data_IF_873823223840
#
_entry.id   IF_873823223840
#
_cell.length_a   1.000
_cell.length_b   1.000
_cell.length_c   1.000
_cell.angle_alpha   90.00
_cell.angle_beta   90.00
_cell.angle_gamma   90.00
#
_symmetry.space_group_name_H-M   'P 1'
#
loop_
_entity.id
_entity.type
_entity.pdbx_description
1 polymer ?
#
# COMPACT_ATOMS: atom_id res chain seq x y z
N UNK A 1 11.59 -4.38 1.31
CA UNK A 1 12.14 -5.72 1.41
C UNK A 1 13.21 -5.42 2.53
N UNK A 2 13.29 -6.14 3.48
CA UNK A 2 14.04 -6.14 4.68
C UNK A 2 15.53 -6.80 4.09
N UNK A 3 16.14 -5.97 3.82
CA UNK A 3 17.56 -5.78 3.67
C UNK A 3 18.72 -6.52 4.54
N UNK A 4 18.58 -7.92 4.40
CA UNK A 4 19.40 -8.71 5.60
C UNK A 4 21.10 -9.00 5.21
N UNK A 5 22.04 -7.71 3.86
CA UNK A 5 22.40 -7.81 3.32
C UNK A 5 23.53 -7.60 4.24
N UNK A 6 24.93 -8.53 4.32
CA UNK A 6 26.16 -8.46 4.89
C UNK A 6 26.98 -7.82 4.40
N UNK A 7 26.74 -7.14 3.07
CA UNK A 7 27.91 -6.76 2.17
C UNK A 7 27.48 -4.81 2.23
N UNK A 8 27.95 -4.34 1.41
CA UNK A 8 28.15 -2.91 1.28
C UNK A 8 26.43 -2.48 0.97
N UNK A 9 25.57 -2.83 0.62
CA UNK A 9 24.02 -2.24 0.90
C UNK A 9 23.51 -3.02 2.60
N UNK A 10 24.24 -2.87 3.58
CA UNK A 10 23.64 -2.83 4.64
C UNK A 10 22.64 -1.80 5.29
N UNK A 11 21.82 -2.06 5.22
CA UNK A 11 20.92 -0.81 5.71
C UNK A 11 20.07 0.07 4.77
N UNK A 12 20.04 -0.90 3.46
CA UNK A 12 19.95 -0.20 2.31
C UNK A 12 18.35 -0.63 1.85
N UNK A 13 17.62 0.33 1.55
CA UNK A 13 16.47 -0.49 0.82
C UNK A 13 16.47 -1.54 -0.60
N UNK A 14 15.49 -2.15 -0.86
CA UNK A 14 15.81 -3.01 -1.69
C UNK A 14 14.69 -3.30 -2.25
N UNK A 15 14.62 -3.05 -3.70
CA UNK A 15 13.70 -3.04 -4.86
C UNK A 15 13.83 -3.61 -6.05
N UNK A 16 13.38 -5.19 -6.30
CA UNK A 16 13.73 -6.28 -6.86
C UNK A 16 12.53 -6.38 -8.25
N UNK A 17 13.47 -5.92 -9.82
CA UNK A 17 12.90 -5.95 -10.41
C UNK A 17 12.73 -7.09 -11.27
N UNK A 18 11.45 -7.63 -11.79
CA UNK A 18 10.96 -8.47 -12.60
C UNK A 18 11.12 -7.90 -14.18
N UNK A 19 10.62 -8.79 -15.14
CA UNK A 19 9.81 -8.75 -16.37
C UNK A 19 8.69 -9.46 -15.96
N UNK A 20 7.30 -8.89 -17.58
CA UNK A 20 6.43 -9.16 -17.17
C UNK A 20 5.98 -10.10 -17.36
N UNK A 21 7.31 -11.32 -17.39
CA UNK A 21 6.98 -12.88 -16.99
C UNK A 21 7.71 -13.78 -15.81
N UNK A 22 8.08 -12.46 -15.10
CA UNK A 22 8.31 -13.06 -13.79
C UNK A 22 9.74 -13.33 -13.80
N UNK A 23 10.97 -13.04 -14.87
CA UNK A 23 11.97 -13.51 -14.17
C UNK A 23 12.21 -12.14 -13.98
N UNK A 24 13.84 -12.48 -13.21
CA UNK A 24 14.48 -11.63 -12.04
C UNK A 24 15.43 -10.74 -13.23
N UNK A 25 15.30 -9.45 -13.10
CA UNK A 25 16.09 -8.02 -14.00
C UNK A 25 17.13 -8.04 -13.47
N UNK A 26 16.59 -7.59 -12.10
CA UNK A 26 17.68 -6.76 -10.92
C UNK A 26 17.37 -6.33 -9.66
N UNK A 27 18.50 -5.75 -9.19
CA UNK A 27 18.00 -5.21 -7.85
C UNK A 27 18.46 -3.80 -7.94
N UNK A 28 17.20 -2.97 -7.46
CA UNK A 28 17.85 -1.71 -7.38
C UNK A 28 17.64 -1.08 -5.77
N UNK A 29 18.74 -0.83 -5.64
CA UNK A 29 19.31 -0.36 -4.21
C UNK A 29 18.40 1.13 -3.61
N UNK A 30 18.30 1.42 -2.77
CA UNK A 30 17.56 2.68 -1.76
C UNK A 30 18.28 3.20 -1.06
N UNK A 31 19.37 4.14 -1.04
CA UNK A 31 20.07 4.81 0.04
C UNK A 31 19.39 5.21 1.62
N UNK A 32 19.38 5.38 2.18
CA UNK A 32 18.97 5.90 3.34
C UNK A 32 17.87 5.49 3.52
N UNK A 33 17.44 4.45 3.18
CA UNK A 33 16.05 3.43 3.77
C UNK A 33 16.52 2.43 4.44
N UNK A 34 15.85 2.11 4.87
CA UNK A 34 15.71 1.39 6.17
C UNK A 34 15.71 -0.30 6.08
N UNK A 35 15.50 -1.45 6.77
CA UNK A 35 14.48 -2.68 6.50
C UNK A 35 13.39 -2.85 5.92
N UNK A 36 12.33 -2.21 6.16
CA UNK A 36 11.10 -1.83 5.56
C UNK A 36 10.58 -0.89 4.67
N UNK A 37 10.49 -1.25 3.26
CA UNK A 37 9.73 -0.32 2.48
C UNK A 37 8.61 -0.41 2.22
N UNK A 38 7.44 0.47 2.22
CA UNK A 38 6.04 0.25 2.60
C UNK A 38 5.47 0.27 1.01
N UNK A 39 5.07 0.74 0.15
CA UNK A 39 4.22 0.71 -0.70
C UNK A 39 5.42 1.51 -1.95
N UNK A 40 4.79 0.82 -3.14
CA UNK A 40 5.32 1.24 -4.17
C UNK A 40 4.38 2.05 -4.99
N UNK A 41 4.82 2.80 -6.09
CA UNK A 41 4.35 4.09 -6.68
C UNK A 41 4.90 4.45 -7.68
N UNK A 42 4.51 4.53 -8.86
CA UNK A 42 4.93 5.28 -10.01
C UNK A 42 4.13 6.14 -10.10
N UNK A 43 4.83 7.86 -10.33
CA UNK A 43 4.04 9.10 -10.85
C UNK A 43 4.07 8.82 -12.09
N UNK A 44 3.27 10.31 -12.92
CA UNK A 44 3.05 10.58 -14.10
C UNK A 44 3.70 10.39 -15.13
N UNK A 45 5.16 10.96 -14.39
CA UNK A 45 6.77 10.97 -15.13
C UNK A 45 7.52 9.93 -14.92
N UNK A 46 6.59 8.61 -14.25
CA UNK A 46 7.05 7.28 -14.70
C UNK A 46 8.48 7.48 -13.24
N UNK A 47 8.73 8.55 -12.42
CA UNK A 47 9.53 8.17 -11.79
C UNK A 47 8.61 7.04 -10.32
N UNK A 48 9.36 6.18 -10.03
CA UNK A 48 8.82 5.26 -8.59
C UNK A 48 8.98 5.67 -7.34
N UNK A 49 8.48 5.58 -6.52
CA UNK A 49 8.32 6.28 -5.20
C UNK A 49 7.90 5.14 -4.44
N UNK A 50 9.13 4.95 -3.30
CA UNK A 50 9.05 3.99 -2.79
C UNK A 50 9.23 4.69 -1.34
N UNK A 51 8.39 4.27 -0.07
CA UNK A 51 8.43 4.25 1.15
C UNK A 51 8.63 3.83 2.36
N UNK A 52 9.40 4.09 2.92
CA UNK A 52 9.81 3.88 4.30
C UNK A 52 9.34 4.49 5.32
N UNK A 53 8.40 4.04 5.80
CA UNK A 53 7.92 4.25 7.41
C UNK A 53 8.02 4.14 8.21
N UNK A 54 9.22 3.40 8.41
CA UNK A 54 9.74 3.02 9.85
C UNK A 54 11.12 4.10 9.79
N UNK A 55 11.64 4.51 9.03
CA UNK A 55 12.74 5.54 8.71
C UNK A 55 11.47 7.07 8.49
N UNK A 56 10.78 7.02 8.28
CA UNK A 56 10.39 8.65 7.93
C UNK A 56 10.84 8.90 6.37
N UNK A 57 10.69 8.04 5.54
CA UNK A 57 11.21 8.31 4.09
C UNK A 57 10.96 7.68 3.08
N UNK A 58 10.97 9.04 2.31
CA UNK A 58 10.38 8.79 1.24
C UNK A 58 10.96 8.64 0.03
N UNK A 59 11.37 8.01 -0.83
CA UNK A 59 12.45 7.89 -2.02
C UNK A 59 11.94 7.84 -3.01
N UNK A 60 12.46 8.79 -4.24
CA UNK A 60 12.18 9.16 -5.33
C UNK A 60 13.26 8.37 -6.26
N UNK A 61 12.76 7.83 -7.20
CA UNK A 61 13.83 7.09 -8.38
C UNK A 61 13.73 7.08 -9.76
N UNK A 62 14.32 7.95 -10.78
CA UNK A 62 14.40 7.84 -11.88
C UNK A 62 13.31 7.11 -12.55
N UNK A 63 13.12 7.38 -14.28
CA UNK A 63 12.88 5.95 -14.48
C UNK A 63 14.16 5.31 -15.27
N UNK A 64 15.22 6.28 -14.95
CA UNK A 64 16.82 5.63 -14.96
C UNK A 64 17.55 4.54 -14.16
N UNK A 65 16.97 4.71 -13.10
CA UNK A 65 16.97 3.95 -11.83
C UNK A 65 17.74 4.59 -10.82
N UNK A 66 17.78 6.34 -11.48
CA UNK A 66 18.60 7.14 -10.62
C UNK A 66 17.72 7.59 -9.14
N UNK A 67 18.15 7.94 -7.93
CA UNK A 67 17.85 8.07 -6.95
C UNK A 67 17.76 9.41 -6.95
N UNK A 68 16.52 10.27 -6.93
CA UNK A 68 16.35 11.81 -7.15
C UNK A 68 16.33 11.97 -5.61
N UNK A 69 16.63 13.08 -5.48
CA UNK A 69 16.59 13.33 -4.43
C UNK A 69 15.60 13.04 -2.99
N UNK A 70 15.69 12.97 -2.25
CA UNK A 70 15.09 12.10 -0.84
C UNK A 70 14.34 13.67 -0.64
N UNK A 71 12.92 13.15 -0.90
CA UNK A 71 11.30 14.17 -0.51
C UNK A 71 11.18 14.58 0.59
N UNK A 72 11.47 15.23 1.53
CA UNK A 72 11.46 15.34 2.86
C UNK A 72 10.15 16.10 2.97
N UNK A 73 9.18 14.92 2.77
CA UNK A 73 7.86 15.55 4.25
C UNK A 73 7.72 15.59 5.71
N UNK A 74 8.64 15.34 6.11
CA UNK A 74 8.50 15.56 7.63
C UNK A 74 8.57 14.14 7.92
N UNK A 75 9.15 14.71 9.95
CA UNK A 75 9.36 12.95 10.47
C UNK A 75 7.47 12.38 10.63
N UNK A 76 7.24 11.54 9.15
CA UNK A 76 6.16 10.94 9.45
C UNK A 76 6.08 9.78 8.79
N UNK A 77 5.35 8.92 9.32
CA UNK A 77 5.38 7.50 8.87
C UNK A 77 4.67 7.14 7.53
N UNK A 78 5.29 7.90 6.08
CA UNK A 78 3.96 7.34 5.39
C UNK A 78 3.99 6.44 4.83
N UNK A 79 3.57 5.66 4.07
CA UNK A 79 3.45 4.19 3.52
C UNK A 79 3.12 4.05 2.32
N UNK A 80 2.38 5.12 1.51
CA UNK A 80 1.57 4.43 0.75
C UNK A 80 1.14 5.91 0.38
N UNK A 81 1.44 5.91 -1.40
CA UNK A 81 0.94 7.09 -2.35
C UNK A 81 -0.21 7.19 -3.07
N UNK A 82 -1.04 8.04 -3.72
CA UNK A 82 -2.05 8.07 -4.92
C UNK A 82 -1.59 9.78 -5.44
N UNK A 83 -1.96 9.72 -6.65
CA UNK A 83 -1.71 10.96 -7.02
C UNK A 83 -3.22 11.41 -8.01
N UNK A 84 -3.37 12.74 -7.57
CA UNK A 84 -4.02 12.91 -8.79
C UNK A 84 -3.69 13.30 -9.98
N UNK A 85 -4.54 13.55 -11.47
CA UNK A 85 -4.22 14.03 -12.92
C UNK A 85 -3.61 15.54 -12.88
N UNK A 86 -3.97 16.42 -11.55
CA UNK A 86 -2.96 17.81 -11.41
C UNK A 86 -1.68 17.71 -10.98
N UNK A 87 -1.54 16.38 -10.49
CA UNK A 87 0.44 16.09 -9.98
C UNK A 87 0.51 16.48 -8.09
N UNK A 88 -1.46 16.35 -7.62
CA UNK A 88 -1.15 16.52 -6.02
C UNK A 88 -0.68 15.29 -6.09
N UNK A 89 -0.09 15.02 -4.34
CA UNK A 89 0.51 13.81 -4.06
C UNK A 89 -0.47 13.69 -2.76
N UNK A 90 -1.29 12.33 -2.84
CA UNK A 90 -2.31 12.25 -1.62
C UNK A 90 -1.39 11.39 -0.59
N UNK A 91 -0.63 11.19 0.57
CA UNK A 91 -0.12 10.63 1.20
C UNK A 91 -0.48 10.03 2.63
N UNK A 92 -0.36 8.88 2.33
CA UNK A 92 -1.05 8.12 3.62
C UNK A 92 -0.21 7.61 4.38
N UNK A 93 -0.91 7.93 6.13
CA UNK A 93 -0.09 8.20 7.43
C UNK A 93 -0.34 6.20 7.91
N UNK A 94 0.60 5.61 7.62
CA UNK A 94 0.50 3.96 8.11
C UNK A 94 0.43 4.15 9.95
N UNK A 95 1.63 4.42 10.29
CA UNK A 95 1.08 4.32 12.16
C UNK A 95 0.62 5.67 12.89
N UNK A 96 0.03 5.16 13.73
CA UNK A 96 -0.82 6.24 14.54
C UNK A 96 -0.71 7.03 16.15
N UNK A 97 -0.66 7.37 16.25
CA UNK A 97 -0.07 8.30 17.09
C UNK A 97 0.99 8.25 18.59
N UNK A 98 0.97 8.84 19.58
CA UNK A 98 1.90 7.77 20.52
C UNK A 98 1.45 6.73 21.38
N UNK A 99 1.66 6.46 22.48
CA UNK A 99 1.46 5.14 23.29
C UNK A 99 0.42 5.80 23.84
N UNK A 100 -0.06 7.40 23.78
CA UNK A 100 -1.01 7.98 24.88
C UNK A 100 -2.71 8.22 23.98
N UNK A 101 -1.95 7.88 22.91
CA UNK A 101 -3.10 8.62 21.86
C UNK A 101 -3.58 7.67 21.10
N UNK A 102 -2.65 6.19 21.40
CA UNK A 102 -3.01 5.19 19.91
C UNK A 102 -4.34 4.11 20.27
N UNK A 103 -5.79 4.30 19.85
CA UNK A 103 -7.05 3.94 19.81
C UNK A 103 -6.72 2.31 19.59
N UNK A 104 -5.55 1.99 18.62
CA UNK A 104 -5.00 0.69 18.22
C UNK A 104 -4.82 0.05 19.70
N UNK A 105 -4.36 0.77 20.99
CA UNK A 105 -4.18 -0.29 21.98
C UNK A 105 -5.27 -0.28 22.59
N UNK A 106 -6.15 0.27 22.08
CA UNK A 106 -7.62 -0.17 22.86
C UNK A 106 -8.63 -1.26 23.00
N UNK A 107 -8.12 -1.78 21.38
CA UNK A 107 -9.44 -2.42 20.82
C UNK A 107 -9.15 -4.28 21.42
N UNK A 108 -9.51 -5.34 21.27
CA UNK A 108 -9.70 -6.72 21.85
C UNK A 108 -8.35 -7.20 20.95
N UNK A 109 -7.66 -6.84 19.96
CA UNK A 109 -6.44 -7.56 19.70
C UNK A 109 -5.32 -6.76 20.31
N UNK A 110 -5.56 -5.39 21.02
CA UNK A 110 -4.50 -4.72 21.53
C UNK A 110 -2.87 -4.77 20.65
N UNK A 111 -2.98 -4.41 19.37
CA UNK A 111 -1.47 -3.93 18.21
C UNK A 111 -1.24 -3.23 19.33
N UNK A 112 0.16 -3.93 20.01
CA UNK A 112 1.04 -2.51 20.74
C UNK A 112 1.42 -2.09 18.84
N UNK A 113 2.02 -0.50 19.11
CA UNK A 113 2.51 0.49 18.16
C UNK A 113 3.47 -0.54 17.70
N UNK A 114 4.69 -1.24 18.29
CA UNK A 114 5.85 -1.72 17.81
C UNK A 114 4.92 -2.82 17.20
N UNK A 115 4.89 -3.32 16.20
CA UNK A 115 4.77 -4.44 15.18
C UNK A 115 5.94 -4.98 15.72
N UNK A 116 6.08 -6.26 16.31
CA UNK A 116 7.42 -7.34 16.49
C UNK A 116 8.77 -7.01 15.70
N UNK A 117 7.85 -6.24 14.05
CA UNK A 117 9.32 -6.25 13.13
C UNK A 117 9.26 -4.75 13.26
N UNK A 118 9.40 -4.04 13.37
CA UNK A 118 9.71 -2.73 13.64
C UNK A 118 10.24 -2.11 15.13
N UNK A 119 11.58 -2.75 15.41
CA UNK A 119 11.96 -2.33 16.54
C UNK A 119 12.78 -1.32 16.43
N UNK A 120 12.25 0.06 18.00
CA UNK A 120 12.53 0.92 17.98
C UNK A 120 11.82 2.73 17.52
N UNK A 121 10.33 1.78 16.82
CA UNK A 121 9.53 3.31 16.17
C UNK A 121 9.09 4.09 17.45
N UNK A 122 9.70 5.65 17.71
CA UNK A 122 9.52 6.05 18.92
C UNK A 122 8.12 7.02 18.62
N UNK A 123 8.33 7.30 16.99
CA UNK A 123 6.89 8.26 16.79
C UNK A 123 5.77 7.66 15.88
N UNK A 124 5.20 8.12 16.32
CA UNK A 124 3.95 7.42 15.22
C UNK A 124 3.40 9.04 14.52
N UNK A 125 2.35 8.76 13.44
CA UNK A 125 1.52 9.45 12.82
C UNK A 125 0.13 9.56 13.40
N UNK A 126 -0.19 10.60 12.86
CA UNK A 126 -1.91 10.46 13.53
C UNK A 126 -3.05 10.05 12.33
N UNK A 127 -2.56 9.10 11.74
CA UNK A 127 -3.02 8.18 10.67
C UNK A 127 -4.07 9.05 9.79
N UNK A 128 -3.50 10.26 9.43
CA UNK A 128 -4.47 10.98 8.38
C UNK A 128 -4.19 10.52 6.75
N UNK A 129 -4.67 11.48 6.02
CA UNK A 129 -4.41 11.47 4.15
C UNK A 129 -4.08 12.92 4.45
N UNK A 130 -2.68 13.49 3.92
CA UNK A 130 -1.79 14.16 3.58
C UNK A 130 -1.77 15.01 1.93
N UNK A 131 -2.13 16.06 1.63
CA UNK A 131 -2.24 16.44 0.35
C UNK A 131 -0.86 17.58 0.50
N UNK A 132 0.20 17.12 -0.80
CA UNK A 132 1.47 17.70 -1.20
C UNK A 132 1.11 18.34 -2.80
N UNK A 133 1.82 19.35 -3.07
CA UNK A 133 2.15 19.53 -4.34
C UNK A 133 3.35 18.63 -4.86
N UNK A 134 3.78 18.65 -6.17
CA UNK A 134 4.33 17.93 -6.77
C UNK A 134 5.87 18.80 -6.33
N UNK A 135 6.42 19.77 -5.61
CA UNK A 135 7.59 19.97 -4.86
C UNK A 135 7.64 19.87 -3.82
N UNK A 136 6.48 19.21 -2.66
CA UNK A 136 6.81 18.63 -1.88
C UNK A 136 6.36 19.74 -0.49
N UNK A 137 5.61 20.82 -0.98
CA UNK A 137 4.62 21.51 -0.26
C UNK A 137 3.51 20.94 0.53
N UNK A 138 3.08 21.10 1.81
CA UNK A 138 1.89 20.37 2.48
C UNK A 138 0.85 21.54 2.27
N UNK A 139 -0.16 21.32 1.30
CA UNK A 139 -1.74 22.05 1.02
C UNK A 139 -2.59 21.83 1.71
N UNK A 140 -2.80 20.71 2.21
CA UNK A 140 -3.82 20.32 3.03
C UNK A 140 -3.72 18.82 4.01
N UNK A 141 -4.41 18.92 5.41
CA UNK A 141 -4.18 17.70 5.98
C UNK A 141 -5.95 16.98 5.95
N UNK A 142 -5.91 15.75 6.27
CA UNK A 142 -7.82 15.21 5.63
C UNK A 142 -7.78 14.64 7.18
N UNK A 143 -8.42 14.90 7.96
CA UNK A 143 -8.52 14.00 8.77
C UNK A 143 -9.46 12.87 8.63
N UNK A 144 -9.27 11.95 8.54
CA UNK A 144 -9.51 10.22 8.07
C UNK A 144 -10.23 10.01 9.75
N UNK A 145 -11.45 8.99 9.15
CA UNK A 145 -12.16 8.00 10.38
C UNK A 145 -11.24 7.03 11.18
N UNK A 146 -9.47 7.11 9.84
CA UNK A 146 -8.73 6.04 11.20
C UNK A 146 -7.65 7.55 11.63
N UNK A 147 -7.89 8.62 11.82
CA UNK A 147 -6.95 9.32 12.69
C UNK A 147 -7.16 8.80 13.91
N UNK A 148 -5.95 9.02 14.97
CA UNK A 148 -5.61 8.33 16.48
C UNK A 148 -5.59 7.01 15.81
N UNK A 149 -5.69 6.34 14.96
CA UNK A 149 -5.54 4.63 14.66
C UNK A 149 -7.40 4.37 15.09
N UNK A 150 -7.22 3.24 14.43
CA UNK A 150 -8.52 2.16 14.72
C UNK A 150 -8.15 0.86 15.94
N UNK A 151 -8.89 0.60 16.78
CA UNK A 151 -9.03 -0.18 17.34
C UNK A 151 -8.67 -1.32 16.95
N UNK A 152 -7.09 -2.04 17.23
CA UNK A 152 -6.66 -3.12 16.40
C UNK A 152 -6.19 -3.14 14.70
N UNK A 153 -6.12 -1.74 14.64
CA UNK A 153 -5.73 -0.99 13.33
C UNK A 153 -4.67 -0.32 13.24
N UNK A 154 -4.04 -0.32 11.67
CA UNK A 154 -2.95 0.86 11.90
C UNK A 154 -4.21 2.40 11.38
N UNK A 155 -3.26 3.54 10.86
CA UNK A 155 -3.44 4.62 9.86
C UNK A 155 -3.99 4.28 8.71
N UNK A 156 -4.05 5.24 7.91
CA UNK A 156 -3.83 4.96 6.13
C UNK A 156 -2.68 3.81 5.72
N UNK A 157 -3.23 2.75 5.37
CA UNK A 157 -2.35 1.71 5.33
C UNK A 157 -1.98 1.16 3.61
N UNK A 158 -3.06 1.88 2.60
CA UNK A 158 -2.97 1.95 1.04
C UNK A 158 -4.12 2.66 0.88
N UNK A 159 -4.13 3.65 -0.37
CA UNK A 159 -4.57 4.53 -1.13
C UNK A 159 -4.58 4.62 -2.26
N UNK A 160 -5.70 4.67 -2.82
CA UNK A 160 -6.44 5.07 -4.40
C UNK A 160 -7.13 5.85 -4.83
N UNK A 161 -6.56 6.70 -6.18
CA UNK A 161 -7.56 8.03 -6.52
C UNK A 161 -7.96 6.65 -7.98
N UNK A 162 -9.40 7.15 -8.21
CA UNK A 162 -9.57 6.72 -9.89
C UNK A 162 -9.99 7.77 -10.54
N UNK A 163 -10.69 7.65 -11.32
CA UNK A 163 -11.31 8.91 -12.37
C UNK A 163 -12.34 9.55 -11.68
N UNK A 164 -12.78 9.62 -10.58
CA UNK A 164 -13.39 10.37 -9.73
C UNK A 164 -12.20 11.23 -8.73
N UNK A 165 -11.71 12.28 -9.46
CA UNK A 165 -10.45 12.90 -8.38
C UNK A 165 -10.89 13.83 -7.67
N UNK A 166 -12.26 14.01 -7.02
CA UNK A 166 -13.12 14.09 -5.99
C UNK A 166 -12.75 13.72 -4.32
N UNK A 167 -12.43 12.13 -4.80
CA UNK A 167 -12.36 11.34 -3.59
C UNK A 167 -10.99 10.23 -3.73
N UNK A 168 -10.29 10.29 -2.52
CA UNK A 168 -9.35 8.90 -1.89
C UNK A 168 -10.05 8.11 -1.73
N UNK A 169 -10.11 7.05 -2.06
CA UNK A 169 -10.22 5.68 -1.44
C UNK A 169 -8.75 5.01 -0.86
N UNK A 170 -9.11 4.52 0.37
CA UNK A 170 -8.32 4.15 1.60
C UNK A 170 -8.54 3.39 2.33
N UNK A 171 -7.58 2.65 3.08
CA UNK A 171 -7.97 1.57 3.80
C UNK A 171 -7.23 1.33 5.15
N UNK A 172 -7.35 1.15 6.58
CA UNK A 172 -6.66 0.63 7.00
C UNK A 172 -6.94 -0.76 7.30
N UNK A 173 -5.30 -1.52 6.87
CA UNK A 173 -5.02 -2.85 6.52
C UNK A 173 -5.35 -3.86 8.15
N UNK A 174 -6.22 -4.95 7.52
CA UNK A 174 -6.88 -6.06 8.15
C UNK A 174 -8.24 -5.24 8.78
N UNK A 175 -8.88 -4.29 8.33
CA UNK A 175 -9.93 -3.29 8.65
C UNK A 175 -11.23 -4.22 8.02
N UNK A 176 -12.33 -4.10 8.15
CA UNK A 176 -13.58 -4.91 7.65
C UNK A 176 -13.86 -3.89 6.49
N UNK A 177 -13.65 -2.82 6.46
CA UNK A 177 -13.97 -1.46 5.52
C UNK A 177 -13.04 -0.69 4.42
N UNK A 178 -13.64 -0.64 3.47
CA UNK A 178 -13.01 0.48 2.27
C UNK A 178 -13.43 1.72 2.69
N UNK A 179 -12.96 2.74 2.95
CA UNK A 179 -13.28 4.40 3.27
C UNK A 179 -13.15 5.29 1.70
N UNK A 180 -13.77 5.96 2.03
CA UNK A 180 -13.83 7.15 0.83
C UNK A 180 -13.15 8.56 1.23
N UNK A 181 -12.72 9.44 1.29
CA UNK A 181 -12.69 10.40 1.92
C UNK A 181 -12.65 11.62 0.16
N UNK A 182 -14.00 12.54 0.80
CA UNK A 182 -13.97 13.64 -0.46
C UNK A 182 -12.71 14.85 -0.30
N UNK A 183 -12.44 14.68 -1.11
CA UNK A 183 -11.05 16.19 -0.97
C UNK A 183 -11.28 16.69 -1.40
N UNK A 184 -12.72 17.17 -2.00
CA UNK A 184 -12.84 18.58 -2.46
C UNK A 184 -13.39 19.58 -1.46
N UNK A 185 -14.34 18.51 -0.76
CA UNK A 185 -15.38 19.24 0.05
C UNK A 185 -14.64 18.94 1.42
N UNK A 186 -13.47 18.26 1.49
CA UNK A 186 -12.93 18.12 2.90
C UNK A 186 -13.66 17.38 4.20
N UNK A 187 -14.44 16.52 3.77
CA UNK A 187 -15.45 15.51 4.76
C UNK A 187 -14.97 13.97 4.31
N UNK A 188 -15.14 13.28 5.27
CA UNK A 188 -15.38 12.13 5.25
C UNK A 188 -16.71 11.41 4.27
N UNK A 189 -16.75 10.67 3.54
CA UNK A 189 -17.53 10.38 2.59
C UNK A 189 -18.13 8.73 2.94
N UNK A 190 -19.16 8.46 2.81
CA UNK A 190 -19.50 6.90 3.12
C UNK A 190 -18.61 5.99 2.90
N UNK A 191 -18.63 4.83 3.38
CA UNK A 191 -17.60 4.10 2.70
C UNK A 191 -18.32 3.57 1.94
N UNK A 192 -16.93 3.28 1.09
CA UNK A 192 -17.44 2.01 -0.34
C UNK A 192 -17.23 0.64 -0.29
N UNK A 193 -17.26 0.30 1.43
CA UNK A 193 -17.32 -1.51 1.45
C UNK A 193 -17.52 -1.28 3.15
N UNK A 194 -18.69 -2.35 3.43
CA UNK A 194 -18.39 -2.65 5.02
C UNK A 194 -18.44 -3.96 4.86
N UNK A 195 -17.38 -4.96 5.58
CA UNK A 195 -17.85 -6.36 5.76
C UNK A 195 -18.51 -6.52 7.18
N UNK A 196 -19.39 -7.48 7.17
CA UNK A 196 -20.56 -7.78 8.92
C UNK A 196 -18.45 -8.10 9.05
N UNK A 197 -18.74 -7.87 10.42
CA UNK A 197 -17.69 -7.77 11.50
C UNK A 197 -17.72 -9.41 11.83
N UNK A 198 -18.89 -10.72 11.89
CA UNK A 198 -18.98 -11.50 12.37
C UNK A 198 -18.57 -12.60 10.56
N UNK A 199 -18.57 -12.18 9.65
CA UNK A 199 -18.00 -13.01 8.29
C UNK A 199 -16.23 -12.91 8.61
N UNK A 200 -15.86 -12.18 9.23
CA UNK A 200 -14.00 -12.52 9.84
C UNK A 200 -13.55 -11.94 8.16
N UNK A 201 -14.16 -11.10 6.95
CA UNK A 201 -13.71 -10.61 6.38
C UNK A 201 -13.02 -9.33 6.36
N UNK A 202 -11.54 -9.07 5.80
CA UNK A 202 -10.84 -8.15 6.40
C UNK A 202 -10.53 -7.82 4.65
N UNK A 203 -9.90 -6.61 4.36
CA UNK A 203 -9.25 -5.82 3.42
C UNK A 203 -7.79 -5.91 3.67
N UNK A 204 -6.65 -5.88 2.97
CA UNK A 204 -5.37 -5.89 2.65
C UNK A 204 -4.69 -5.10 1.74
N UNK A 205 -5.25 -4.79 0.80
CA UNK A 205 -4.71 -4.26 -0.67
C UNK A 205 -5.91 -3.53 -0.92
N UNK A 206 -5.90 -2.28 -1.93
CA UNK A 206 -6.78 -1.79 -2.96
C UNK A 206 -5.57 -1.07 -3.96
N UNK A 207 -6.39 -0.77 -5.20
CA UNK A 207 -5.88 -0.51 -6.15
C UNK A 207 -6.94 0.11 -7.28
N UNK A 208 -6.56 0.71 -7.85
CA UNK A 208 -7.30 1.24 -9.66
C UNK A 208 -6.59 0.87 -10.46
N UNK A 209 -7.36 0.26 -11.64
CA UNK A 209 -6.64 0.10 -12.78
C UNK A 209 -6.69 1.74 -13.67
N UNK A 210 -5.31 1.44 -14.43
CA UNK A 210 -5.38 2.44 -15.10
C UNK A 210 -7.29 2.70 -16.23
N UNK A 211 -7.83 2.04 -16.23
CA UNK A 211 -9.50 1.94 -17.22
C UNK A 211 -10.30 2.33 -15.94
N UNK A 212 -10.03 2.68 -14.87
CA UNK A 212 -10.68 2.96 -13.94
C UNK A 212 -11.51 2.07 -12.94
N UNK A 213 -11.30 0.67 -13.37
CA UNK A 213 -11.74 -0.45 -12.90
C UNK A 213 -10.98 -0.42 -11.18
N UNK A 214 -12.24 -0.71 -10.05
CA UNK A 214 -11.49 -0.77 -8.96
C UNK A 214 -11.40 -2.45 -8.55
N UNK A 215 -9.99 -2.77 -7.55
CA UNK A 215 -9.53 -3.84 -6.99
C UNK A 215 -9.10 -3.65 -5.67
N UNK A 216 -9.43 -5.07 -4.79
CA UNK A 216 -9.08 -4.72 -3.71
C UNK A 216 -8.40 -6.85 -3.41
N UNK A 217 -7.68 -7.07 -2.51
CA UNK A 217 -7.34 -7.96 -1.52
C UNK A 217 -8.22 -8.41 -0.42
N UNK A 218 -9.43 -9.27 -0.59
CA UNK A 218 -10.01 -9.50 1.00
C UNK A 218 -9.69 -10.72 1.43
N UNK A 219 -9.19 -10.73 2.42
CA UNK A 219 -8.65 -11.41 3.68
C UNK A 219 -9.70 -12.31 4.42
N UNK A 220 -9.81 -13.43 4.78
CA UNK A 220 -10.10 -14.33 5.93
C UNK A 220 -9.65 -15.20 5.99
N UNK A 221 -8.64 -15.21 7.16
CA UNK A 221 -8.20 -16.37 7.45
C UNK A 221 -8.64 -17.54 7.77
N UNK A 222 -10.03 -18.03 7.71
CA UNK A 222 -10.59 -19.13 7.71
C UNK A 222 -11.32 -19.66 6.83
N UNK A 223 -11.41 -18.84 5.07
CA UNK A 223 -12.05 -18.99 4.72
C UNK A 223 -11.33 -18.86 3.38
N UNK A 224 -10.18 -18.61 3.36
CA UNK A 224 -9.28 -18.06 2.31
C UNK A 224 -8.96 -16.66 1.74
N UNK A 225 -7.86 -16.85 0.85
CA UNK A 225 -7.53 -14.92 0.73
C UNK A 225 -8.54 -14.92 -0.96
N UNK A 226 -9.06 -13.47 -1.57
CA UNK A 226 -9.41 -13.51 -3.03
C UNK A 226 -9.09 -11.96 -3.25
N UNK A 227 -8.68 -12.51 -4.58
CA UNK A 227 -8.76 -10.79 -5.73
C UNK A 227 -10.06 -10.58 -5.92
N UNK A 228 -10.46 -9.46 -5.44
CA UNK A 228 -11.96 -8.89 -5.82
C UNK A 228 -12.08 -7.74 -6.86
N UNK A 229 -12.69 -7.65 -7.62
CA UNK A 229 -13.43 -6.87 -8.99
C UNK A 229 -14.51 -6.07 -8.26
N UNK A 230 -14.87 -4.79 -7.82
CA UNK A 230 -15.21 -3.96 -7.58
C UNK A 230 -16.42 -3.10 -8.48
N UNK A 231 -17.35 -2.71 -8.36
CA UNK A 231 -18.48 -1.91 -9.04
C UNK A 231 -17.58 -0.50 -8.28
N UNK A 232 -17.33 0.51 -8.93
CA UNK A 232 -16.26 1.32 -8.36
C UNK A 232 -17.29 2.72 -7.84
N UNK A 233 -18.72 2.41 -8.17
CA UNK A 233 -19.77 3.30 -7.83
C UNK A 233 -20.54 2.78 -6.42
N UNK A 234 -20.66 1.42 -6.17
CA UNK A 234 -21.55 0.96 -5.07
C UNK A 234 -20.60 0.33 -4.86
N UNK A 235 -19.21 -0.46 -4.90
CA UNK A 235 -18.42 -1.10 -3.95
C UNK A 235 -18.98 -2.76 -3.90
N UNK A 236 -20.11 -3.14 -4.91
CA UNK A 236 -20.47 -4.03 -4.76
C UNK A 236 -18.94 -5.24 -5.63
N UNK A 237 -19.24 -6.67 -5.00
CA UNK A 237 -18.08 -7.49 -6.11
C UNK A 237 -19.17 -7.54 -7.09
N UNK A 238 -18.09 -7.73 -8.07
CA UNK A 238 -18.41 -8.26 -9.61
C UNK A 238 -18.02 -9.19 -9.78
N UNK A 239 -16.81 -9.29 -9.87
CA UNK A 239 -15.89 -10.78 -9.55
C UNK A 239 -15.43 -10.68 -8.41
N UNK A 240 -14.95 -12.12 -8.49
CA UNK A 240 -14.16 -12.59 -6.98
C UNK A 240 -13.31 -14.02 -7.87
N UNK A 241 -11.98 -13.73 -7.13
CA UNK A 241 -11.08 -15.32 -7.60
C UNK A 241 -10.31 -15.49 -6.19
N UNK A 242 -10.41 -16.82 -5.97
CA UNK A 242 -9.90 -17.15 -5.08
C UNK A 242 -8.41 -17.20 -5.62
N UNK A 243 -7.11 -16.56 -4.23
CA UNK A 243 -5.82 -16.87 -4.48
C UNK A 243 -5.44 -18.27 -3.14
N UNK A 244 -3.81 -18.89 -4.06
CA UNK A 244 -3.73 -19.92 -3.24
C UNK A 244 -2.82 -19.84 -2.17
N UNK A 245 -3.66 -19.57 -1.22
CA UNK A 245 -2.99 -19.71 0.22
C UNK A 245 -3.23 -17.77 1.00
N UNK A 246 -3.04 -17.98 1.95
CA UNK A 246 -2.89 -16.88 2.62
C UNK A 246 -1.42 -15.87 2.18
N UNK A 247 -1.82 -14.67 2.97
CA UNK A 247 -0.62 -13.59 2.85
C UNK A 247 0.07 -13.04 1.41
N UNK A 248 -1.07 -12.79 0.54
CA UNK A 248 -0.68 -12.39 -0.40
C UNK A 248 -1.26 -10.46 0.28
N UNK A 249 -0.63 -9.90 0.25
CA UNK A 249 -0.62 -8.07 0.54
C UNK A 249 -0.76 -7.12 -0.16
N UNK A 250 0.31 -7.44 -1.36
CA UNK A 250 0.61 -6.37 -2.44
C UNK A 250 -0.12 -6.37 -3.92
N UNK A 251 -0.86 -5.40 -4.24
CA UNK A 251 -1.69 -5.26 -5.74
C UNK A 251 -1.23 -4.55 -6.65
N UNK A 252 -1.26 -4.44 -7.64
CA UNK A 252 -1.14 -3.92 -8.70
C UNK A 252 -1.72 -4.23 -10.14
N UNK A 253 -2.36 -3.91 -10.75
CA UNK A 253 -2.96 -4.33 -11.85
C UNK A 253 -2.07 -4.22 -13.33
N UNK A 254 -1.96 -5.08 -13.72
CA UNK A 254 -1.03 -4.26 -15.11
C UNK A 254 -1.61 -3.55 -15.68
N UNK A 255 -0.74 -3.11 -16.50
CA UNK A 255 -1.17 -1.87 -17.80
C UNK A 255 -2.21 -2.37 -19.03
N UNK A 256 -2.20 -3.59 -19.30
CA UNK A 256 -2.94 -3.86 -20.65
C UNK A 256 -4.28 -4.85 -19.49
N UNK A 257 -4.76 -4.33 -18.35
CA UNK A 257 -5.63 -4.53 -17.34
C UNK A 257 -6.42 -5.73 -17.44
N UNK A 258 -5.40 -6.65 -17.97
CA UNK A 258 -5.69 -8.26 -18.14
C UNK A 258 -4.92 -9.44 -17.21
N UNK A 259 -4.50 -8.50 -16.60
CA UNK A 259 -3.71 -9.36 -15.03
C UNK A 259 -3.33 -8.65 -13.91
N UNK A 260 -3.26 -9.07 -13.41
CA UNK A 260 -2.66 -8.36 -11.54
C UNK A 260 -1.60 -9.02 -11.30
N UNK A 261 -0.13 -8.10 -11.11
CA UNK A 261 0.54 -8.65 -10.13
C UNK A 261 0.26 -8.51 -9.10
N UNK A 262 1.30 -9.78 -7.68
CA UNK A 262 0.57 -9.54 -6.51
C UNK A 262 1.84 -10.22 -5.73
N UNK A 263 2.06 -9.77 -4.80
CA UNK A 263 3.27 -9.85 -3.54
C UNK A 263 2.55 -10.73 -2.75
N UNK A 264 2.87 -12.23 -2.21
CA UNK A 264 2.88 -12.72 -0.99
C UNK A 264 3.61 -12.04 0.02
N UNK A 265 3.31 -11.89 1.39
CA UNK A 265 4.14 -11.17 2.15
C UNK A 265 4.18 -12.41 3.32
N UNK A 266 4.14 -13.21 3.73
CA UNK A 266 4.11 -14.31 4.23
C UNK A 266 5.69 -15.38 3.75
N UNK A 267 5.53 -15.78 2.15
CA UNK A 267 6.64 -16.43 1.80
C UNK A 267 7.66 -16.04 0.48
N UNK A 268 7.52 -14.44 0.28
CA UNK A 268 7.97 -13.89 -1.02
C UNK A 268 8.22 -14.53 -2.02
N UNK A 269 7.00 -15.04 -2.45
CA UNK A 269 6.15 -15.33 -3.48
C UNK A 269 5.64 -14.50 -4.27
N UNK A 270 6.58 -13.86 -5.51
CA UNK A 270 5.49 -13.10 -6.37
C UNK A 270 4.83 -13.74 -7.28
N UNK A 271 3.57 -13.09 -7.82
CA UNK A 271 2.68 -14.39 -8.48
C UNK A 271 1.86 -12.90 -9.49
N UNK A 272 1.73 -13.54 -10.38
CA UNK A 272 1.06 -13.08 -12.25
C UNK A 272 -0.46 -13.84 -12.46
N UNK A 273 -1.63 -13.11 -11.86
CA UNK A 273 -2.86 -13.77 -12.09
C UNK A 273 -3.51 -13.17 -13.44
N UNK A 274 -4.72 -13.85 -13.89
CA UNK A 274 -4.95 -13.79 -15.09
C UNK A 274 -6.50 -13.32 -14.58
N UNK A 275 -7.19 -11.60 -14.43
CA UNK A 275 -8.11 -11.36 -14.52
C UNK A 275 -9.08 -11.89 -15.12
N UNK A 276 -9.27 -13.22 -15.98
CA UNK A 276 -10.87 -13.21 -16.61
C UNK A 276 -10.83 -14.47 -15.73
N UNK A 277 -10.11 -15.13 -15.28
CA UNK A 277 -10.18 -16.61 -14.61
C UNK A 277 -9.57 -16.72 -12.97
N UNK A 278 -9.03 -15.83 -12.63
CA UNK A 278 -8.12 -15.67 -11.52
C UNK A 278 -7.14 -16.99 -11.01
N UNK A 279 -6.75 -17.88 -12.72
CA UNK A 279 -5.20 -18.62 -12.31
C UNK A 279 -4.21 -17.56 -12.18
N UNK A 280 -3.03 -18.29 -11.42
CA UNK A 280 -1.76 -18.04 -11.57
C UNK A 280 -0.93 -18.46 -12.87
N UNK A 281 -0.48 -17.34 -13.68
CA UNK A 281 -0.13 -17.36 -15.06
C UNK A 281 1.29 -17.57 -15.23
N UNK A 282 2.10 -16.94 -14.24
CA UNK A 282 3.55 -16.67 -13.81
C UNK A 282 3.62 -16.52 -12.33
N UNK A 283 5.05 -17.12 -12.13
CA UNK A 283 4.86 -16.68 -10.55
C UNK A 283 7.01 -17.28 -10.36
N UNK A 284 7.29 -15.90 -8.72
CA UNK A 284 8.80 -16.25 -9.04
C UNK A 284 8.87 -15.98 -7.50
N UNK A 285 9.96 -16.88 -6.79
CA UNK A 285 10.26 -16.51 -5.66
C UNK A 285 11.43 -15.10 -5.42
N UNK A 286 11.29 -14.60 -4.54
CA UNK A 286 12.22 -13.72 -4.35
C UNK A 286 13.16 -14.06 -3.20
N UNK A 287 13.46 -15.19 -2.27
CA UNK A 287 13.57 -15.68 -1.23
C UNK A 287 13.75 -14.86 0.09
N UNK A 288 12.83 -13.95 -0.25
CA UNK A 288 12.59 -13.18 0.76
C UNK A 288 11.29 -13.19 2.02
N UNK A 289 11.32 -13.24 2.93
CA UNK A 289 10.05 -13.49 3.69
C UNK A 289 9.72 -12.66 4.52
N UNK A 290 8.04 -12.23 4.47
CA UNK A 290 7.72 -11.17 5.69
C UNK A 290 7.78 -9.71 5.19
N UNK A 291 8.20 -9.53 3.77
CA UNK A 291 9.00 -8.09 3.35
C UNK A 291 8.06 -7.84 2.13
N UNK A 292 7.02 -8.61 1.54
CA UNK A 292 6.92 -7.83 0.40
C UNK A 292 5.41 -7.00 0.23
N UNK A 293 5.95 -5.52 0.13
CA UNK A 293 4.69 -4.39 0.81
C UNK A 293 4.07 -3.90 0.15
N UNK A 294 5.08 -3.90 -1.10
CA UNK A 294 4.98 -2.89 -2.03
C UNK A 294 5.15 -3.45 -3.47
N UNK A 295 4.33 -3.20 -4.34
CA UNK A 295 4.49 -3.46 -5.62
C UNK A 295 3.82 -2.27 -6.73
N UNK A 296 4.89 -2.09 -7.92
CA UNK A 296 4.34 -1.62 -9.02
C UNK A 296 4.80 -1.84 -10.33
N UNK A 297 4.22 -1.52 -11.45
CA UNK A 297 4.68 -1.88 -13.15
C UNK A 297 5.39 -0.55 -13.43
N UNK A 298 6.28 -0.41 -14.06
CA UNK A 298 6.77 0.23 -14.96
C UNK A 298 6.37 0.42 -16.06
N UNK A 299 5.62 1.70 -16.66
CA UNK A 299 5.49 2.36 -17.86
C UNK A 299 6.33 2.72 -18.64
N UNK A 300 7.14 1.90 -19.31
CA UNK A 300 8.29 2.06 -19.73
C UNK A 300 7.98 2.45 -21.56
#
# INVERSE_FOLDING_TARGET
VLNNAEDDHAGDGRIIQFDSELNLKGTLWTENTTHLVGGLKFDQDNNLWAFDSQNYSVVKVSPKGEQINQVDFGTRSFSNACFSDSGDIFLGEHLVGDESNNKALEGPRKLRTVLPFMPDTKRYGDGNLYKFSSDGELKETYETLTHGGMPGFLGVTASSMGSDQSKVVYISELGNRIFQYDVIKNEQADDLITYEPESGDLVIAITHSTNGDFYSIKANFRAGFSLCKHDPSSGSISEQFELPGPGWASLCIAMDGKSAYMGNFFNGTMGRFNLTNGEMIASAETNVERSLAGIAQFIG
#
